data_IF_096671743201
#
_entry.id   IF_096671743201
#
_cell.length_a   1.000
_cell.length_b   1.000
_cell.length_c   1.000
_cell.angle_alpha   90.00
_cell.angle_beta   90.00
_cell.angle_gamma   90.00
#
_symmetry.space_group_name_H-M   'P 1'
#
loop_
_entity.id
_entity.type
_entity.pdbx_description
1 polymer ?
#
# COMPACT_ATOMS: atom_id res chain seq x y z
N UNK A 1 10.04 0.31 30.20
CA UNK A 1 9.06 -0.26 28.78
C UNK A 1 8.14 -1.79 29.23
N UNK A 2 7.36 -1.67 29.66
CA UNK A 2 6.52 -2.67 29.77
C UNK A 2 6.17 -3.63 28.32
N UNK A 3 6.97 -4.85 28.64
CA UNK A 3 6.11 -5.60 26.93
C UNK A 3 5.08 -5.20 26.45
N UNK A 4 4.84 -5.10 25.35
CA UNK A 4 3.45 -5.32 24.86
C UNK A 4 2.26 -6.44 25.19
N UNK A 5 1.58 -6.26 25.43
CA UNK A 5 0.69 -7.55 25.93
C UNK A 5 0.67 -8.19 24.56
N UNK A 6 1.16 -9.75 24.55
CA UNK A 6 0.50 -11.08 23.45
C UNK A 6 -1.10 -10.82 23.03
N UNK A 7 -1.18 -10.07 22.21
CA UNK A 7 -2.78 -10.40 21.87
C UNK A 7 -2.81 -11.92 20.99
N UNK A 8 -3.27 -13.08 21.95
CA UNK A 8 -3.22 -14.43 21.43
C UNK A 8 -4.12 -14.39 19.92
N UNK A 9 -5.43 -14.02 19.85
CA UNK A 9 -6.40 -13.82 18.81
C UNK A 9 -7.15 -12.50 18.79
N UNK A 10 -7.15 -12.40 17.42
CA UNK A 10 -8.28 -10.95 17.63
C UNK A 10 -10.09 -11.52 16.66
N UNK A 11 -10.45 -10.76 16.84
CA UNK A 11 -12.03 -10.90 16.08
C UNK A 11 -11.89 -9.77 14.39
N UNK A 12 -12.31 -10.46 13.82
CA UNK A 12 -12.26 -9.42 12.79
C UNK A 12 -13.61 -8.81 13.05
N UNK A 13 -13.70 -7.54 12.46
CA UNK A 13 -14.67 -6.32 12.41
C UNK A 13 -14.72 -5.83 10.91
N UNK A 14 -14.82 -6.37 9.80
CA UNK A 14 -14.77 -5.79 8.90
C UNK A 14 -16.48 -6.59 8.25
N UNK A 15 -16.60 -7.68 8.66
CA UNK A 15 -18.01 -7.89 7.90
C UNK A 15 -19.13 -8.37 9.61
N UNK A 16 -20.43 -8.79 9.12
CA UNK A 16 -21.55 -8.74 10.05
C UNK A 16 -21.54 -10.54 9.97
N UNK A 17 -21.48 -11.23 10.87
CA UNK A 17 -22.16 -12.43 10.85
C UNK A 17 -20.68 -13.36 10.81
N UNK A 18 -19.57 -12.91 10.27
CA UNK A 18 -18.56 -13.41 10.07
C UNK A 18 -17.67 -13.92 11.72
N UNK A 19 -18.13 -14.99 12.40
CA UNK A 19 -17.51 -15.26 13.51
C UNK A 19 -16.12 -16.26 13.06
N UNK A 20 -15.25 -15.11 12.96
CA UNK A 20 -13.86 -15.98 12.23
C UNK A 20 -12.82 -15.33 13.67
N UNK A 21 -12.28 -16.23 14.69
CA UNK A 21 -11.53 -15.91 15.93
C UNK A 21 -10.14 -16.36 15.29
N UNK A 22 -8.95 -15.43 14.93
CA UNK A 22 -7.92 -16.13 14.22
C UNK A 22 -6.96 -15.94 14.93
N UNK A 23 -5.95 -17.13 15.84
CA UNK A 23 -5.05 -16.92 16.32
C UNK A 23 -3.84 -16.04 15.74
N UNK A 24 -3.34 -15.48 16.41
CA UNK A 24 -2.77 -14.35 16.16
C UNK A 24 -1.50 -14.33 16.73
N UNK A 25 -0.23 -14.49 15.80
CA UNK A 25 1.17 -14.34 16.40
C UNK A 25 1.98 -13.33 15.89
N UNK A 26 2.97 -12.90 16.44
CA UNK A 26 3.70 -11.62 15.94
C UNK A 26 5.07 -12.50 16.29
N UNK A 27 6.18 -12.79 15.21
CA UNK A 27 7.76 -13.18 15.24
C UNK A 27 8.47 -12.19 14.42
N UNK A 28 9.69 -11.85 14.79
CA UNK A 28 10.95 -11.28 14.57
C UNK A 28 11.22 -12.37 13.14
N UNK A 29 11.71 -11.31 12.07
CA UNK A 29 12.25 -12.74 11.07
C UNK A 29 13.38 -13.17 11.75
N UNK A 30 14.23 -13.03 12.51
CA UNK A 30 15.22 -14.14 13.52
C UNK A 30 14.64 -14.74 14.45
N UNK A 31 13.53 -14.88 14.59
CA UNK A 31 12.61 -16.51 15.48
C UNK A 31 11.65 -16.45 14.60
N UNK A 32 12.30 -16.35 13.68
CA UNK A 32 11.22 -17.32 12.28
C UNK A 32 11.92 -19.35 12.20
N UNK A 33 11.37 -20.01 12.44
CA UNK A 33 11.06 -21.43 12.52
C UNK A 33 10.07 -22.15 12.17
N UNK A 34 10.79 -22.83 11.27
CA UNK A 34 9.48 -24.11 10.28
C UNK A 34 8.39 -24.12 10.70
N UNK A 35 8.42 -24.84 11.97
CA UNK A 35 6.98 -24.93 12.88
C UNK A 35 5.70 -23.88 12.89
N UNK A 36 6.61 -22.61 12.80
CA UNK A 36 5.55 -21.48 12.70
C UNK A 36 5.09 -21.36 11.62
N UNK A 37 5.31 -21.69 10.33
CA UNK A 37 5.36 -21.87 9.00
C UNK A 37 4.29 -22.84 8.65
N UNK A 38 4.65 -24.24 9.48
CA UNK A 38 3.94 -25.36 8.67
C UNK A 38 2.78 -25.38 8.71
N UNK A 39 1.78 -24.61 9.42
CA UNK A 39 0.46 -24.51 9.56
C UNK A 39 -0.46 -23.91 8.26
N UNK A 40 0.66 -23.26 7.83
CA UNK A 40 0.17 -22.59 5.99
C UNK A 40 0.57 -23.45 5.13
N UNK A 41 1.07 -24.34 5.15
CA UNK A 41 2.23 -25.67 4.41
C UNK A 41 0.54 -26.65 3.84
N UNK A 42 -0.40 -26.09 3.17
CA UNK A 42 -1.51 -26.64 2.27
C UNK A 42 -1.65 -25.80 1.41
N UNK A 43 -2.66 -26.21 0.02
CA UNK A 43 -2.68 -26.18 -1.14
C UNK A 43 -3.66 -24.97 -1.43
N UNK A 44 -4.73 -24.97 -0.28
CA UNK A 44 -5.30 -24.01 0.12
C UNK A 44 -4.68 -21.93 -0.45
N UNK A 45 -5.35 -21.04 -0.84
CA UNK A 45 -5.13 -19.92 -0.53
C UNK A 45 -4.63 -18.90 0.70
N UNK A 46 -3.72 -18.31 0.32
CA UNK A 46 -2.82 -17.35 1.73
C UNK A 46 -3.23 -16.03 0.94
N UNK A 47 -3.84 -15.65 2.43
CA UNK A 47 -3.82 -13.49 2.11
C UNK A 47 -2.51 -13.13 3.11
N UNK A 48 -1.70 -12.25 2.29
CA UNK A 48 -0.99 -11.40 2.75
C UNK A 48 -1.38 -9.97 2.72
N UNK A 49 -0.53 -9.25 3.71
CA UNK A 49 -0.53 -7.90 3.59
C UNK A 49 0.86 -7.10 4.06
N UNK A 50 1.46 -6.15 3.93
CA UNK A 50 2.03 -4.71 4.09
C UNK A 50 1.86 -4.35 5.38
N UNK A 51 2.81 -4.03 6.14
CA UNK A 51 3.17 -2.86 7.12
C UNK A 51 4.52 -2.44 6.92
N UNK A 52 3.90 -1.06 6.81
CA UNK A 52 5.14 0.08 6.34
C UNK A 52 5.73 1.02 7.32
N UNK A 53 6.80 0.97 7.44
CA UNK A 53 7.35 2.59 8.14
C UNK A 53 6.65 3.46 7.91
N UNK A 54 6.55 4.72 8.69
CA UNK A 54 6.42 6.37 7.98
C UNK A 54 7.16 6.52 6.94
N UNK A 55 8.45 6.13 6.54
CA UNK A 55 8.90 6.35 5.44
C UNK A 55 8.77 5.59 4.02
N UNK A 56 7.81 5.18 4.50
CA UNK A 56 7.30 3.96 3.13
C UNK A 56 8.10 2.67 2.94
N UNK A 57 9.31 1.97 3.99
CA UNK A 57 9.99 0.73 3.99
C UNK A 57 8.54 -0.37 4.34
N UNK A 58 8.80 -1.45 4.05
CA UNK A 58 8.41 -2.67 4.33
C UNK A 58 9.11 -3.09 5.76
N UNK A 59 8.35 -3.47 6.77
CA UNK A 59 8.86 -3.24 8.45
C UNK A 59 7.84 -4.77 8.86
N UNK A 60 6.91 -4.67 8.72
CA UNK A 60 6.07 -5.94 8.97
C UNK A 60 5.61 -6.59 7.49
N UNK A 61 5.08 -8.10 7.57
CA UNK A 61 4.25 -8.50 6.61
C UNK A 61 3.47 -9.53 7.26
N UNK A 62 2.36 -9.44 7.03
CA UNK A 62 1.05 -10.63 8.07
C UNK A 62 0.75 -11.56 6.49
N UNK A 63 0.46 -12.54 7.49
CA UNK A 63 0.49 -13.56 6.41
C UNK A 63 -0.82 -14.31 7.15
N UNK A 64 -2.12 -15.05 5.82
CA UNK A 64 -2.93 -15.32 7.10
C UNK A 64 -3.86 -16.67 5.78
N UNK A 65 -4.45 -17.35 7.05
CA UNK A 65 -5.91 -18.24 6.32
C UNK A 65 -6.32 -18.10 6.98
N UNK A 66 -7.86 -19.26 7.34
CA UNK A 66 -9.01 -18.86 7.79
C UNK A 66 -8.98 -19.06 9.00
N UNK A 67 -7.98 -19.70 10.33
CA UNK A 67 -7.38 -20.09 11.55
C UNK A 67 -6.52 -19.09 11.94
N UNK A 68 -5.50 -19.02 11.23
CA UNK A 68 -4.21 -18.26 11.93
C UNK A 68 -3.81 -17.04 11.15
N UNK A 69 -3.62 -16.16 11.86
CA UNK A 69 -2.48 -15.05 10.92
C UNK A 69 -1.30 -14.99 12.17
N UNK A 70 -0.33 -14.91 11.10
CA UNK A 70 1.40 -14.94 11.51
C UNK A 70 1.81 -13.30 10.86
N UNK A 71 2.23 -12.29 12.12
CA UNK A 71 2.91 -11.38 11.37
C UNK A 71 4.27 -11.49 11.70
N UNK A 72 5.26 -10.88 10.28
CA UNK A 72 6.70 -11.00 10.54
C UNK A 72 6.91 -9.87 10.62
N UNK A 73 7.87 -9.71 11.27
CA UNK A 73 8.54 -8.32 11.65
C UNK A 73 10.09 -8.23 11.00
N UNK A 74 9.92 -7.63 10.14
CA UNK A 74 11.78 -7.22 9.16
C UNK A 74 12.71 -6.52 10.14
N UNK A 75 13.92 -6.58 10.27
CA UNK A 75 15.00 -5.26 10.79
C UNK A 75 14.83 -4.37 9.87
N UNK A 76 14.41 -3.54 10.73
CA UNK A 76 15.23 -1.85 9.87
C UNK A 76 16.44 -1.87 8.56
N UNK A 77 16.27 -1.91 7.46
CA UNK A 77 17.09 -2.04 7.07
C UNK A 77 17.54 -0.96 6.72
N UNK A 78 18.63 0.09 7.70
CA UNK A 78 18.81 1.12 7.55
C UNK A 78 20.28 1.00 6.97
N UNK A 79 20.70 0.54 6.30
CA UNK A 79 21.59 0.26 5.19
C UNK A 79 21.43 0.59 3.52
N UNK A 80 21.39 1.74 3.43
CA UNK A 80 22.61 2.18 2.41
C UNK A 80 23.39 1.12 1.96
N UNK A 81 23.20 0.26 1.20
CA UNK A 81 23.88 -0.41 0.82
C UNK A 81 23.37 -0.99 -0.76
N UNK A 82 23.00 -0.11 -1.26
CA UNK A 82 22.91 -0.43 -3.38
C UNK A 82 24.39 -0.57 -3.45
N UNK A 83 24.39 -1.88 -4.21
CA UNK A 83 25.68 -1.47 -4.55
C UNK A 83 26.42 -1.13 -5.47
N UNK A 84 27.31 -0.05 -5.39
CA UNK A 84 27.66 1.05 -6.07
C UNK A 84 27.82 2.42 -5.92
N UNK A 85 27.17 2.77 -4.48
CA UNK A 85 26.75 3.90 -3.91
C UNK A 85 28.36 4.35 -3.03
N UNK A 86 29.21 5.35 -3.71
CA UNK A 86 30.11 5.45 -2.78
C UNK A 86 30.10 6.40 -1.66
N UNK A 87 30.01 5.80 -0.47
CA UNK A 87 29.92 6.48 0.84
C UNK A 87 31.15 7.43 0.95
N UNK A 88 30.92 8.89 0.78
CA UNK A 88 31.33 9.86 0.97
C UNK A 88 30.99 10.72 1.97
N UNK A 89 30.64 10.17 3.15
CA UNK A 89 30.45 10.08 4.33
C UNK A 89 31.61 11.51 5.11
N UNK A 90 31.86 12.73 4.49
CA UNK A 90 32.59 13.95 5.62
C UNK A 90 32.49 13.52 6.78
N UNK A 91 34.09 13.17 7.20
CA UNK A 91 34.54 13.09 8.53
C UNK A 91 34.07 14.20 9.60
N UNK A 92 33.33 13.75 10.64
CA UNK A 92 33.49 14.23 11.89
C UNK A 92 34.29 13.37 12.94
N UNK A 93 35.20 14.10 13.34
CA UNK A 93 35.77 13.13 14.12
C UNK A 93 35.29 12.45 15.63
N UNK A 94 35.19 11.36 15.26
CA UNK A 94 34.66 10.83 17.20
C UNK A 94 35.43 8.99 16.69
N UNK A 95 36.46 8.94 17.63
CA UNK A 95 37.03 7.52 17.59
C UNK A 95 35.73 6.33 18.15
N UNK A 96 34.66 6.16 17.43
CA UNK A 96 33.71 4.83 17.69
C UNK A 96 34.65 3.65 17.35
N UNK A 97 34.95 3.07 18.23
CA UNK A 97 35.63 1.89 18.13
C UNK A 97 34.19 0.91 16.81
N UNK A 98 34.78 0.50 15.70
CA UNK A 98 34.25 -0.07 14.57
C UNK A 98 33.88 -1.48 15.33
N UNK A 99 32.69 -1.43 15.83
CA UNK A 99 32.01 -2.85 15.81
C UNK A 99 32.19 -3.65 14.49
N UNK A 100 32.74 -4.77 14.38
CA UNK A 100 32.14 -5.18 12.96
C UNK A 100 30.67 -5.47 12.61
N UNK A 101 30.38 -5.44 11.54
CA UNK A 101 29.15 -5.41 11.19
C UNK A 101 28.62 -6.70 11.80
N UNK A 102 27.79 -6.49 12.51
CA UNK A 102 26.94 -7.95 12.88
C UNK A 102 25.98 -8.71 11.56
N UNK A 103 26.86 -9.59 11.11
CA UNK A 103 26.19 -10.51 10.19
C UNK A 103 24.68 -10.72 10.51
N UNK A 104 23.57 -10.18 9.65
CA UNK A 104 22.33 -10.51 9.99
C UNK A 104 21.83 -12.11 9.48
N UNK A 105 21.39 -12.57 10.47
CA UNK A 105 20.71 -13.84 10.50
C UNK A 105 19.76 -13.69 9.61
N UNK A 106 19.64 -14.25 8.44
CA UNK A 106 18.39 -14.32 7.13
C UNK A 106 17.94 -15.61 7.23
N UNK A 107 18.26 -16.30 7.77
CA UNK A 107 17.74 -17.58 8.00
C UNK A 107 15.80 -17.70 7.77
N UNK A 108 15.39 -16.75 8.76
CA UNK A 108 14.24 -16.36 8.61
C UNK A 108 13.63 -16.33 7.28
N UNK A 109 13.92 -15.11 6.53
CA UNK A 109 13.69 -14.70 5.54
C UNK A 109 13.57 -15.89 4.39
N UNK A 110 14.56 -16.66 4.29
CA UNK A 110 14.59 -18.19 3.26
C UNK A 110 13.58 -18.84 3.53
N UNK A 111 13.34 -19.31 5.02
CA UNK A 111 12.13 -19.63 5.46
C UNK A 111 10.38 -19.16 5.13
N UNK A 112 10.31 -18.16 5.25
CA UNK A 112 9.37 -17.32 4.22
C UNK A 112 9.27 -17.70 3.19
N UNK A 113 10.15 -16.84 2.49
CA UNK A 113 10.64 -17.46 1.05
C UNK A 113 10.11 -19.41 0.05
N UNK A 114 10.59 -20.02 1.17
CA UNK A 114 10.41 -21.26 0.58
C UNK A 114 9.34 -21.49 0.70
N UNK A 115 8.38 -21.86 1.59
CA UNK A 115 7.14 -22.23 2.63
C UNK A 115 5.93 -21.53 2.32
N UNK A 116 5.82 -20.17 1.97
CA UNK A 116 4.77 -18.85 2.12
C UNK A 116 5.09 -18.63 0.90
N UNK A 117 6.19 -17.48 0.33
CA UNK A 117 6.31 -16.52 -0.91
C UNK A 117 6.63 -17.27 -1.82
N UNK A 118 7.30 -18.44 -2.16
CA UNK A 118 7.44 -19.37 -3.19
C UNK A 118 7.21 -20.59 -3.23
N UNK A 119 6.06 -20.87 -2.99
CA UNK A 119 5.36 -22.17 -1.98
C UNK A 119 4.64 -22.86 -3.57
N UNK A 120 4.57 -24.28 -3.81
CA UNK A 120 4.90 -24.85 -4.77
C UNK A 120 3.12 -25.31 -5.27
N UNK A 121 2.09 -24.42 -4.18
CA UNK A 121 0.64 -24.99 -4.43
C UNK A 121 -0.13 -23.40 -4.04
N UNK A 122 -1.17 -23.49 -4.36
CA UNK A 122 -2.19 -22.53 -4.15
C UNK A 122 -1.92 -21.18 -3.97
N UNK A 123 -2.55 -19.80 -4.21
CA UNK A 123 -2.44 -18.38 -4.21
C UNK A 123 -2.31 -17.79 -3.09
N UNK A 124 -1.21 -16.74 -3.94
CA UNK A 124 -1.32 -15.70 -2.51
C UNK A 124 -1.78 -14.41 -2.49
N UNK A 125 -2.67 -14.08 -2.43
CA UNK A 125 -4.01 -12.89 -2.15
C UNK A 125 -3.51 -11.80 -1.74
N UNK A 126 -2.99 -10.62 -2.27
CA UNK A 126 -3.33 -9.21 -1.36
C UNK A 126 -3.82 -8.42 -1.96
N UNK A 127 -4.22 -6.74 -1.54
CA UNK A 127 -4.58 -5.93 -2.06
C UNK A 127 -3.20 -5.09 -2.03
N UNK A 128 -3.20 -4.26 -3.39
CA UNK A 128 -1.85 -3.57 -4.29
C UNK A 128 -0.76 -4.34 -4.10
N UNK A 129 -0.93 -5.77 -4.66
CA UNK A 129 0.33 -6.52 -4.52
C UNK A 129 1.45 -6.14 -5.55
N UNK A 130 1.24 -5.17 -6.15
CA UNK A 130 2.64 -4.48 -6.97
C UNK A 130 3.39 -3.81 -6.04
N UNK A 131 2.87 -2.88 -5.45
CA UNK A 131 3.62 -2.37 -4.71
C UNK A 131 4.07 -3.41 -3.33
N UNK A 132 3.64 -4.28 -2.69
CA UNK A 132 3.84 -5.15 -1.88
C UNK A 132 5.31 -6.21 -2.69
N UNK A 133 5.26 -6.92 -3.72
CA UNK A 133 6.04 -7.90 -4.68
C UNK A 133 7.20 -6.91 -4.47
N UNK A 134 7.40 -5.63 -4.92
CA UNK A 134 8.67 -4.74 -5.26
C UNK A 134 8.98 -4.52 -3.79
N UNK A 135 8.48 -3.85 -2.77
CA UNK A 135 8.53 -4.05 -1.00
C UNK A 135 9.52 -4.75 -0.98
N UNK A 136 8.65 -6.20 -0.98
CA UNK A 136 9.71 -7.44 -0.88
C UNK A 136 10.59 -7.82 -1.20
N UNK A 137 10.94 -7.75 -2.62
CA UNK A 137 11.67 -7.54 -3.51
C UNK A 137 13.28 -7.01 -2.87
N UNK A 138 12.91 -5.03 -2.98
CA UNK A 138 13.63 -4.14 -2.68
C UNK A 138 14.26 -3.93 -1.35
N UNK A 139 13.39 -4.48 -0.38
CA UNK A 139 13.32 -4.12 1.02
C UNK A 139 13.85 -4.72 1.84
N UNK A 140 13.40 -6.64 1.44
CA UNK A 140 13.79 -8.04 2.19
C UNK A 140 14.59 -8.69 1.60
N UNK A 141 14.58 -8.15 0.46
CA UNK A 141 15.33 -9.13 -0.44
C UNK A 141 14.65 -10.90 -1.00
N UNK A 142 13.33 -10.52 -1.05
CA UNK A 142 12.45 -11.88 -1.03
C UNK A 142 11.58 -11.84 -2.36
N UNK A 143 11.46 -13.17 -3.20
CA UNK A 143 10.49 -13.35 -3.83
C UNK A 143 9.23 -13.96 -3.38
N UNK A 144 8.33 -13.62 -4.65
CA UNK A 144 6.86 -14.10 -4.35
C UNK A 144 6.45 -14.70 -5.80
N UNK A 145 5.80 -15.81 -5.94
CA UNK A 145 5.22 -16.55 -7.06
C UNK A 145 3.62 -17.07 -6.97
N UNK A 146 3.34 -17.28 -7.61
CA UNK A 146 1.30 -17.65 -7.82
C UNK A 146 1.11 -15.88 -7.17
N UNK A 147 1.37 -14.86 -6.96
CA UNK A 147 0.74 -14.02 -6.44
C UNK A 147 -0.70 -13.35 -7.39
N UNK A 148 -1.75 -13.25 -6.79
CA UNK A 148 -2.92 -12.68 -6.79
C UNK A 148 -3.13 -11.02 -6.61
N UNK A 149 -3.20 -9.79 -7.24
CA UNK A 149 -3.91 -8.60 -6.58
C UNK A 149 -5.54 -8.67 -6.79
N UNK A 150 -6.21 -8.10 -5.50
CA UNK A 150 -7.38 -8.57 -5.23
C UNK A 150 -7.86 -7.85 -6.55
N UNK A 151 -7.82 -6.42 -6.38
CA UNK A 151 -8.08 -5.21 -7.52
C UNK A 151 -7.90 -5.92 -8.48
N UNK A 152 -7.55 -6.46 -9.03
CA UNK A 152 -7.11 -6.69 -10.80
C UNK A 152 -8.31 -7.67 -11.25
N UNK A 153 -9.22 -8.21 -10.30
CA UNK A 153 -10.48 -9.17 -10.22
C UNK A 153 -11.61 -8.61 -10.90
N UNK A 154 -11.76 -7.36 -10.43
CA UNK A 154 -12.89 -6.67 -10.29
C UNK A 154 -13.07 -5.17 -11.10
N UNK A 155 -11.94 -4.75 -10.97
CA UNK A 155 -11.64 -3.24 -11.88
C UNK A 155 -10.22 -2.63 -11.85
N UNK A 156 -10.44 -2.50 -13.48
CA UNK A 156 -9.11 -1.58 -13.54
C UNK A 156 -8.67 -0.51 -13.38
N UNK A 157 -10.36 0.45 -13.14
CA UNK A 157 -10.19 1.72 -13.17
C UNK A 157 -10.47 2.18 -11.55
N UNK A 158 -11.27 1.85 -11.21
CA UNK A 158 -11.67 1.91 -9.43
C UNK A 158 -10.75 0.83 -8.50
N UNK A 159 -9.60 0.79 -8.21
CA UNK A 159 -8.70 -0.22 -7.22
C UNK A 159 -8.78 -0.10 -5.72
N UNK A 160 -9.95 0.42 -5.43
CA UNK A 160 -10.19 0.57 -4.11
C UNK A 160 -10.56 -0.40 -3.46
N UNK A 161 -10.06 -0.45 -2.37
CA UNK A 161 -10.37 -1.83 -1.42
C UNK A 161 -11.62 -2.28 -0.93
N UNK A 162 -12.31 -1.28 -0.81
CA UNK A 162 -13.55 -1.12 -0.79
C UNK A 162 -14.39 -1.68 -1.62
N UNK A 163 -14.53 -1.07 -2.91
CA UNK A 163 -15.29 -1.64 -4.48
C UNK A 163 -14.12 -2.46 -4.38
N UNK A 164 -13.56 -3.59 -4.62
CA UNK A 164 -13.44 -4.87 -4.69
C UNK A 164 -13.88 -6.00 -3.55
N UNK A 165 -14.27 -5.27 -1.71
CA UNK A 165 -14.56 -5.94 -1.16
C UNK A 165 -15.69 -6.44 -1.24
N UNK A 166 -16.36 -5.15 -1.52
CA UNK A 166 -18.52 -4.69 -1.75
C UNK A 166 -18.15 -6.13 -3.34
N UNK A 167 -17.62 -5.63 -4.58
CA UNK A 167 -17.82 -6.49 -5.68
C UNK A 167 -17.45 -8.07 -5.58
N UNK A 168 -16.65 -8.46 -4.37
CA UNK A 168 -15.96 -9.94 -3.97
C UNK A 168 -17.63 -10.77 -3.73
N UNK A 169 -18.55 -9.45 -2.17
CA UNK A 169 -19.01 -10.07 -1.53
C UNK A 169 -20.38 -10.02 -1.84
N UNK A 170 -20.98 -9.31 -2.62
CA UNK A 170 -22.05 -8.99 -3.62
C UNK A 170 -23.06 -8.62 -1.89
N UNK A 171 -24.10 -8.84 -1.73
CA UNK A 171 -25.26 -8.75 -0.79
C UNK A 171 -25.14 -10.37 -0.06
N UNK A 172 -23.94 -11.29 0.29
CA UNK A 172 -24.50 -12.18 0.78
C UNK A 172 -23.77 -11.56 2.31
N UNK A 173 -23.46 -10.26 2.65
CA UNK A 173 -23.10 -10.04 3.62
C UNK A 173 -23.09 -8.20 3.93
N UNK A 174 -23.45 -8.48 5.50
CA UNK A 174 -23.19 -6.36 5.30
C UNK A 174 -22.15 -6.29 5.97
N UNK A 175 -21.14 -5.16 5.25
CA UNK A 175 -20.45 -4.71 5.34
C UNK A 175 -20.11 -3.57 6.06
N UNK A 176 -19.37 -3.72 6.83
CA UNK A 176 -18.70 -2.20 7.80
C UNK A 176 -17.83 -1.34 6.52
N UNK A 177 -18.41 -0.81 6.25
CA UNK A 177 -17.89 0.42 4.99
C UNK A 177 -16.40 1.53 5.99
N UNK A 178 -16.78 1.95 6.73
CA UNK A 178 -15.89 2.75 7.80
C UNK A 178 -14.84 1.81 8.06
N UNK A 179 -15.05 0.72 8.62
CA UNK A 179 -13.85 -0.11 9.26
C UNK A 179 -13.21 -0.74 8.30
N UNK A 180 -13.42 -0.76 6.89
CA UNK A 180 -12.73 -1.13 5.92
C UNK A 180 -11.62 -0.19 5.45
N UNK A 181 -12.05 1.51 5.56
CA UNK A 181 -11.32 2.38 5.28
C UNK A 181 -10.49 2.32 6.31
N UNK A 182 -10.89 2.60 7.18
CA UNK A 182 -9.91 2.71 8.56
C UNK A 182 -8.67 1.70 8.17
N UNK A 183 -9.47 0.89 8.02
CA UNK A 183 -7.82 -0.68 8.16
C UNK A 183 -7.20 -0.38 6.64
N UNK A 184 -7.64 -0.03 5.61
CA UNK A 184 -6.85 0.23 4.66
C UNK A 184 -6.12 1.59 4.38
N UNK A 185 -6.82 2.86 5.32
CA UNK A 185 -6.01 4.19 4.58
C UNK A 185 -4.63 4.61 4.77
N UNK A 186 -4.61 3.54 6.08
CA UNK A 186 -3.42 3.63 6.54
C UNK A 186 -2.44 2.61 7.23
N UNK A 187 -1.51 1.85 5.64
CA UNK A 187 -0.84 0.74 6.03
C UNK A 187 0.72 0.76 6.97
N UNK A 188 0.58 1.93 7.76
CA UNK A 188 1.58 2.25 8.87
C UNK A 188 1.45 0.86 9.79
N UNK A 189 2.80 0.29 10.17
CA UNK A 189 3.19 -0.49 11.43
C UNK A 189 4.19 -0.27 12.26
N UNK A 190 3.20 0.42 13.16
CA UNK A 190 4.18 0.88 14.39
C UNK A 190 3.53 0.63 15.80
N UNK A 191 3.83 -0.58 16.11
CA UNK A 191 2.92 -0.93 17.61
C UNK A 191 3.09 -0.41 18.46
N UNK A 192 4.44 -0.56 18.81
CA UNK A 192 4.73 0.99 20.47
C UNK A 192 3.99 1.51 20.64
N UNK A 193 3.81 2.58 18.79
CA UNK A 193 2.64 3.98 18.87
C UNK A 193 1.48 3.23 18.85
N UNK A 194 1.06 2.89 17.84
CA UNK A 194 -0.41 1.89 17.79
C UNK A 194 -0.60 0.89 17.61
N UNK A 195 -0.76 -0.06 18.94
CA UNK A 195 -1.11 -1.55 18.89
C UNK A 195 -2.37 -2.11 18.39
N UNK A 196 -3.39 -1.02 17.76
CA UNK A 196 -4.24 -1.28 16.52
C UNK A 196 -3.62 -1.49 15.33
N UNK A 197 -2.64 -1.18 14.77
CA UNK A 197 -2.63 -1.30 13.71
C UNK A 197 -1.89 -3.00 13.38
N UNK A 198 -1.83 -3.63 14.46
CA UNK A 198 -1.14 -4.97 14.61
C UNK A 198 -2.44 -6.22 13.85
N UNK A 199 -3.92 -5.58 15.01
CA UNK A 199 -5.30 -5.87 14.23
C UNK A 199 -5.38 -5.37 12.95
N UNK A 200 -5.39 -4.71 12.50
CA UNK A 200 -5.72 -3.72 10.91
C UNK A 200 -4.71 -4.45 9.96
N UNK A 201 -3.54 -4.55 10.77
CA UNK A 201 -2.61 -5.63 9.24
C UNK A 201 -2.95 -7.24 9.14
N UNK A 202 -3.52 -7.55 10.43
CA UNK A 202 -4.18 -8.78 10.61
C UNK A 202 -5.35 -9.03 9.78
N UNK A 203 -6.14 -8.05 10.17
CA UNK A 203 -7.31 -7.66 9.36
C UNK A 203 -7.41 -8.14 7.56
N UNK A 204 -6.11 -7.16 7.37
CA UNK A 204 -5.81 -6.59 5.52
C UNK A 204 -5.63 -8.41 5.21
N UNK A 205 -4.86 -8.88 5.64
CA UNK A 205 -4.04 -9.90 5.67
C UNK A 205 -5.41 -11.55 5.51
N UNK A 206 -6.04 -11.17 6.52
CA UNK A 206 -7.32 -12.16 6.45
C UNK A 206 -8.31 -11.85 5.12
N UNK A 207 -8.76 -11.05 5.47
CA UNK A 207 -10.12 -10.56 4.13
C UNK A 207 -9.51 -10.69 2.91
N UNK A 208 -8.05 -10.76 2.26
CA UNK A 208 -7.54 -11.01 1.61
C UNK A 208 -7.68 -12.50 1.07
N UNK A 209 -7.59 -13.38 2.01
CA UNK A 209 -7.53 -14.97 2.17
C UNK A 209 -9.21 -15.20 1.58
N UNK A 210 -9.89 -14.84 2.99
CA UNK A 210 -11.16 -14.88 3.05
C UNK A 210 -12.16 -14.66 1.58
N UNK A 211 -12.57 -13.58 1.09
CA UNK A 211 -12.80 -13.27 -0.71
C UNK A 211 -12.52 -14.39 -1.26
N UNK A 212 -11.76 -15.21 -1.23
CA UNK A 212 -11.70 -16.57 -1.98
C UNK A 212 -12.37 -17.63 -1.93
N UNK A 213 -13.10 -17.54 -0.87
CA UNK A 213 -13.77 -18.77 0.27
C UNK A 213 -14.92 -18.44 -0.30
N UNK A 214 -15.28 -17.28 -0.75
CA UNK A 214 -17.06 -16.47 -0.01
C UNK A 214 -17.40 -16.25 -2.01
N UNK A 215 -18.61 -16.97 -1.86
CA UNK A 215 -19.24 -17.00 -3.32
C UNK A 215 -18.83 -17.74 -4.21
N UNK A 216 -18.03 -16.89 -5.70
CA UNK A 216 -17.47 -17.25 -7.10
C UNK A 216 -16.41 -17.08 -6.74
N UNK A 217 -15.29 -16.64 -5.75
CA UNK A 217 -14.23 -15.80 -5.43
C UNK A 217 -13.19 -16.68 -6.33
N UNK A 218 -13.03 -18.08 -5.60
CA UNK A 218 -12.27 -19.28 -6.64
C UNK A 218 -11.96 -18.87 -8.18
N UNK A 219 -13.14 -18.66 -8.66
CA UNK A 219 -13.15 -18.89 -9.68
C UNK A 219 -12.89 -17.33 -10.70
N UNK A 220 -13.45 -16.91 -9.96
CA UNK A 220 -12.99 -14.70 -10.26
C UNK A 220 -11.34 -14.85 -10.13
N UNK A 221 -10.28 -15.26 -8.95
CA UNK A 221 -9.57 -14.99 -8.72
C UNK A 221 -8.37 -15.59 -9.55
N UNK A 222 -9.02 -17.30 -10.00
CA UNK A 222 -8.13 -18.13 -11.02
C UNK A 222 -7.80 -16.81 -12.63
N UNK A 223 -8.97 -16.32 -12.94
CA UNK A 223 -8.90 -15.41 -14.18
C UNK A 223 -7.83 -14.20 -14.32
N UNK A 224 -7.44 -14.00 -12.86
CA UNK A 224 -6.39 -12.86 -12.94
C UNK A 224 -5.05 -13.52 -13.07
N UNK A 225 -4.05 -12.68 -13.64
CA UNK A 225 -2.98 -12.91 -14.42
C UNK A 225 -2.01 -12.73 -12.98
N UNK A 226 -0.97 -13.87 -12.86
CA UNK A 226 -0.63 -13.90 -11.80
C UNK A 226 0.70 -13.28 -11.96
N UNK A 227 1.41 -12.59 -10.45
CA UNK A 227 2.65 -12.12 -10.37
C UNK A 227 3.33 -12.99 -10.05
N UNK A 228 4.85 -13.29 -10.49
CA UNK A 228 5.86 -14.28 -10.57
C UNK A 228 6.55 -13.91 -10.69
N UNK A 229 7.74 -12.84 -9.22
CA UNK A 229 9.26 -12.28 -10.01
C UNK A 229 10.22 -13.50 -10.01
N UNK A 230 9.99 -14.24 -9.57
CA UNK A 230 11.12 -15.26 -9.93
C UNK A 230 11.23 -15.46 -11.40
N UNK A 231 10.39 -15.03 -12.15
CA UNK A 231 10.70 -15.09 -13.99
C UNK A 231 10.78 -13.69 -14.54
N UNK A 232 11.09 -13.03 -13.41
CA UNK A 232 11.51 -11.20 -14.28
C UNK A 232 12.94 -11.94 -14.03
N UNK A 233 13.97 -10.70 -14.87
CA UNK A 233 15.21 -10.44 -14.70
C UNK A 233 15.71 -9.53 -13.60
N UNK A 234 16.99 -9.62 -12.87
CA UNK A 234 17.14 -8.71 -11.46
C UNK A 234 17.09 -7.47 -12.88
N UNK A 235 17.53 -7.48 -13.21
CA UNK A 235 17.36 -5.00 -14.04
C UNK A 235 16.13 -5.21 -14.24
N UNK A 236 15.26 -6.07 -14.68
CA UNK A 236 13.64 -5.53 -14.77
C UNK A 236 12.91 -4.93 -13.14
N UNK A 237 13.38 -5.85 -12.58
CA UNK A 237 13.00 -5.91 -10.69
C UNK A 237 13.22 -5.16 -10.32
N UNK A 238 14.67 -4.38 -10.62
CA UNK A 238 15.25 -3.30 -10.09
C UNK A 238 14.97 -2.13 -9.83
N UNK A 239 14.43 -1.92 -11.95
CA UNK A 239 13.75 -1.01 -12.34
C UNK A 239 12.17 -0.34 -11.92
N UNK A 240 11.54 -1.68 -11.42
CA UNK A 240 10.32 -1.51 -11.08
C UNK A 240 10.13 -1.17 -9.50
N UNK A 241 10.92 -2.04 -9.31
CA UNK A 241 11.23 -1.45 -7.96
C UNK A 241 11.41 0.01 -7.27
N UNK A 242 12.68 0.34 -8.20
CA UNK A 242 13.06 1.78 -8.23
C UNK A 242 11.66 2.38 -7.86
N UNK A 243 10.84 2.33 -9.35
CA UNK A 243 9.70 3.25 -9.56
C UNK A 243 8.68 2.98 -8.61
N UNK A 244 8.39 2.15 -8.02
CA UNK A 244 7.39 1.76 -7.07
C UNK A 244 7.58 2.13 -5.67
N UNK A 245 8.99 1.87 -5.20
CA UNK A 245 9.47 2.24 -3.99
C UNK A 245 9.90 4.53 -4.27
N UNK A 246 10.14 4.83 -5.37
CA UNK A 246 9.98 6.27 -4.62
C UNK A 246 8.46 6.95 -4.99
N UNK A 247 7.38 6.10 -4.95
CA UNK A 247 5.90 6.10 -5.77
C UNK A 247 5.39 6.39 -4.21
N UNK A 248 5.65 5.22 -3.46
CA UNK A 248 5.09 4.86 -2.09
C UNK A 248 5.88 5.87 -1.35
N UNK A 249 7.28 6.20 -1.51
CA UNK A 249 7.85 7.35 -0.51
C UNK A 249 7.34 8.49 -0.54
N UNK A 250 7.37 9.13 -1.73
CA UNK A 250 6.49 10.22 -1.97
C UNK A 250 4.90 10.04 -1.33
N UNK A 251 3.98 8.79 -1.32
CA UNK A 251 2.68 8.94 -1.11
C UNK A 251 2.94 9.13 0.13
N UNK A 252 4.03 8.53 0.83
CA UNK A 252 3.97 8.55 2.46
C UNK A 252 4.64 9.39 3.08
N UNK A 253 5.21 10.59 2.44
CA UNK A 253 5.56 11.95 2.66
C UNK A 253 4.28 12.89 2.78
N UNK A 254 3.61 12.58 1.98
CA UNK A 254 2.00 13.54 1.81
C UNK A 254 1.67 13.57 3.43
N UNK A 255 0.67 14.84 3.60
CA UNK A 255 0.71 15.08 4.30
C UNK A 255 -1.09 13.94 4.90
N UNK A 256 -1.19 13.59 6.19
CA UNK A 256 -2.59 13.15 6.62
C UNK A 256 -3.09 14.17 7.11
N UNK A 257 -3.21 15.88 7.40
CA UNK A 257 -3.58 16.68 6.88
C UNK A 257 -3.75 17.65 6.60
N UNK A 258 -4.50 18.15 5.50
CA UNK A 258 -3.86 19.19 4.92
C UNK A 258 -5.17 20.32 4.97
N UNK A 259 -4.62 21.61 5.55
CA UNK A 259 -5.93 22.97 5.60
C UNK A 259 -6.18 23.45 4.10
N UNK A 260 -7.17 23.78 4.27
CA UNK A 260 -7.89 24.32 2.79
C UNK A 260 -8.04 25.43 3.25
N UNK A 261 -8.16 26.82 2.01
CA UNK A 261 -8.84 28.10 1.67
C UNK A 261 -9.35 28.32 1.46
N UNK A 262 -10.70 28.43 1.93
CA UNK A 262 -11.89 28.29 1.56
C UNK A 262 -13.32 29.53 1.77
N UNK A 263 -13.92 29.75 1.12
CA UNK A 263 -15.03 30.59 1.38
C UNK A 263 -16.58 29.60 1.45
N UNK A 264 -17.40 29.40 2.86
CA UNK A 264 -18.81 29.05 2.53
C UNK A 264 -19.69 30.22 2.23
N UNK A 265 -20.88 29.11 1.51
CA UNK A 265 -22.34 29.30 0.78
C UNK A 265 -23.29 28.10 1.78
N UNK A 266 -24.22 28.60 2.26
CA UNK A 266 -25.19 28.17 2.85
C UNK A 266 -26.09 28.04 1.33
N UNK A 267 -26.56 26.86 1.11
CA UNK A 267 -27.95 26.73 0.30
C UNK A 267 -29.09 26.22 0.60
N UNK A 268 -30.31 25.91 -0.36
CA UNK A 268 -31.17 24.82 0.29
C UNK A 268 -30.59 23.46 0.25
N UNK A 269 -29.70 23.51 -0.53
CA UNK A 269 -29.27 21.80 -0.33
C UNK A 269 -28.02 21.37 0.65
N UNK A 270 -27.75 22.56 1.67
CA UNK A 270 -26.48 22.24 2.68
C UNK A 270 -25.49 23.42 2.64
N UNK A 271 -24.44 22.39 3.25
CA UNK A 271 -23.59 23.76 3.17
C UNK A 271 -22.34 23.80 2.02
N UNK A 272 -22.02 24.52 0.95
CA UNK A 272 -20.85 24.45 0.54
C UNK A 272 -19.78 25.04 0.61
N UNK A 273 -18.65 24.56 0.47
CA UNK A 273 -17.67 24.96 0.64
C UNK A 273 -16.75 25.63 -0.56
N UNK A 274 -16.60 26.58 -1.44
CA UNK A 274 -16.13 27.14 -2.43
C UNK A 274 -14.15 27.40 -1.94
N UNK A 275 -13.32 26.52 -3.03
CA UNK A 275 -11.88 26.94 -1.97
C UNK A 275 -11.42 28.01 -3.12
N UNK A 276 -10.11 28.77 -2.32
CA UNK A 276 -9.79 29.93 -3.21
C UNK A 276 -8.63 29.64 -4.19
N UNK A 277 -8.17 28.77 -4.11
CA UNK A 277 -6.88 28.41 -5.38
C UNK A 277 -7.27 26.95 -5.54
N UNK A 278 -6.95 26.48 -6.59
CA UNK A 278 -6.66 25.18 -7.35
C UNK A 278 -6.09 23.98 -5.94
N UNK A 279 -4.78 24.48 -5.47
CA UNK A 279 -3.98 23.56 -4.58
C UNK A 279 -5.47 23.16 -3.49
N UNK A 280 -5.77 24.46 -2.78
CA UNK A 280 -6.95 23.80 -1.89
C UNK A 280 -8.29 23.51 -2.19
N UNK A 281 -8.09 22.59 -3.18
CA UNK A 281 -9.36 22.17 -3.89
C UNK A 281 -10.05 20.69 -3.43
N UNK A 282 -11.12 20.80 -2.15
CA UNK A 282 -11.55 19.62 -2.23
C UNK A 282 -12.29 18.90 -2.96
N UNK A 283 -11.58 17.38 -2.93
CA UNK A 283 -12.14 16.34 -3.98
C UNK A 283 -12.75 15.72 -2.90
N UNK A 284 -14.07 14.53 -3.77
CA UNK A 284 -15.11 14.01 -4.00
C UNK A 284 -14.78 12.90 -2.40
N UNK A 285 -15.96 12.55 -1.59
CA UNK A 285 -15.56 11.57 -0.82
C UNK A 285 -14.43 11.95 0.32
N UNK A 286 -13.95 12.80 0.41
CA UNK A 286 -12.89 13.51 1.57
C UNK A 286 -12.87 13.27 3.20
N UNK A 287 -12.66 12.78 4.06
CA UNK A 287 -12.97 13.24 5.54
C UNK A 287 -12.97 14.56 5.91
N UNK A 288 -13.61 15.10 5.94
CA UNK A 288 -13.34 16.35 6.44
C UNK A 288 -13.31 16.33 8.46
N UNK A 289 -12.37 17.55 8.90
CA UNK A 289 -12.58 17.84 10.09
C UNK A 289 -12.88 19.49 10.14
N UNK A 290 -13.58 20.24 10.22
CA UNK A 290 -14.30 21.67 10.42
C UNK A 290 -14.02 22.10 12.08
N UNK A 291 -13.27 23.53 12.06
CA UNK A 291 -13.67 24.35 13.39
C UNK A 291 -14.46 25.18 13.12
N UNK A 292 -15.47 24.89 13.90
CA UNK A 292 -16.96 25.54 13.82
C UNK A 292 -16.99 26.61 15.15
N UNK A 293 -17.44 27.76 14.90
CA UNK A 293 -17.84 28.97 16.01
C UNK A 293 -19.21 29.14 16.06
N UNK A 294 -19.59 28.98 17.31
CA UNK A 294 -21.30 29.13 16.99
C UNK A 294 -21.69 30.54 17.60
N UNK A 295 -22.92 31.23 17.93
CA UNK A 295 -22.98 32.10 17.83
C UNK A 295 -22.63 33.05 19.22
N UNK A 296 -22.36 32.25 20.19
CA UNK A 296 -21.80 32.48 21.65
C UNK A 296 -20.36 32.98 21.65
N UNK A 297 -19.90 32.51 20.47
CA UNK A 297 -18.46 32.35 20.27
C UNK A 297 -17.56 31.42 20.34
N UNK A 298 -18.17 30.21 21.32
CA UNK A 298 -17.45 29.05 21.25
C UNK A 298 -17.24 28.18 19.99
N UNK A 299 -15.80 27.61 19.92
CA UNK A 299 -15.70 26.72 19.18
C UNK A 299 -15.09 25.09 19.53
N UNK A 300 -15.66 24.67 17.98
CA UNK A 300 -16.00 23.10 18.36
C UNK A 300 -15.54 22.11 17.25
N UNK A 301 -15.23 20.93 17.50
CA UNK A 301 -14.82 20.29 16.02
C UNK A 301 -16.21 20.12 15.63
N UNK A 302 -15.91 19.85 14.17
CA UNK A 302 -17.50 18.70 13.56
C UNK A 302 -16.93 17.74 12.47
N UNK A 303 -16.95 16.55 12.55
CA UNK A 303 -16.69 15.96 11.36
C UNK A 303 -17.34 15.77 9.98
N UNK A 304 -16.61 15.58 9.46
CA UNK A 304 -18.02 15.28 8.22
C UNK A 304 -17.08 14.47 6.78
N UNK A 305 -17.74 14.73 5.56
CA UNK A 305 -17.23 14.20 4.30
C UNK A 305 -17.75 15.23 3.21
N UNK A 306 -16.82 15.81 1.73
CA UNK A 306 -16.84 15.79 0.71
C UNK A 306 -18.18 14.97 0.16
N UNK A 307 -19.03 15.68 -0.01
CA UNK A 307 -19.82 14.85 -1.36
C UNK A 307 -19.39 15.44 -2.91
N UNK A 308 -20.73 15.76 -3.46
CA UNK A 308 -20.73 16.38 -4.98
C UNK A 308 -19.42 17.29 -4.70
N UNK A 309 -18.49 17.42 -6.37
CA UNK A 309 -17.77 18.42 -6.07
C UNK A 309 -17.93 18.68 -7.73
N UNK A 310 -18.25 20.26 -7.91
CA UNK A 310 -18.45 20.69 -9.20
C UNK A 310 -17.38 22.30 -8.87
N UNK A 311 -15.87 21.60 -10.17
CA UNK A 311 -15.19 23.30 -10.28
C UNK A 311 -14.25 23.15 -9.20
N UNK A 312 -14.72 24.34 -8.19
CA UNK A 312 -13.92 24.61 -6.91
C UNK A 312 -15.07 24.50 -5.76
N UNK A 313 -16.00 24.01 -5.94
CA UNK A 313 -16.97 24.11 -5.02
C UNK A 313 -17.18 22.80 -4.52
N UNK A 314 -17.24 22.64 -2.78
CA UNK A 314 -17.47 21.12 -2.54
C UNK A 314 -18.59 21.21 -1.21
N UNK A 315 -19.55 20.51 -1.42
CA UNK A 315 -20.65 20.25 -0.69
C UNK A 315 -19.93 19.36 0.16
N UNK A 316 -20.45 19.54 1.73
CA UNK A 316 -19.70 18.97 2.86
C UNK A 316 -21.17 18.40 3.67
N UNK A 317 -21.23 17.28 3.87
CA UNK A 317 -22.03 16.45 4.41
C UNK A 317 -21.64 16.43 5.74
N UNK A 318 -22.17 16.62 7.35
CA UNK A 318 -22.16 16.31 7.87
C UNK A 318 -23.28 15.62 9.09
N UNK A 319 -23.13 14.93 9.96
CA UNK A 319 -23.66 14.07 10.69
C UNK A 319 -24.71 14.92 11.81
N UNK A 320 -24.66 16.22 11.42
CA UNK A 320 -25.30 17.60 12.47
C UNK A 320 -25.32 18.57 11.48
N UNK A 321 -26.64 19.11 10.74
CA UNK A 321 -26.30 20.38 10.52
C UNK A 321 -25.73 21.57 10.50
N UNK A 322 -25.04 22.25 9.91
CA UNK A 322 -24.41 23.56 10.19
C UNK A 322 -25.62 24.45 9.86
N UNK A 323 -26.48 25.17 10.35
CA UNK A 323 -27.52 26.67 10.48
C UNK A 323 -26.58 27.47 10.12
N UNK A 324 -26.86 28.49 9.69
CA UNK A 324 -26.20 29.96 9.26
C UNK A 324 -25.78 30.69 10.34
N UNK A 325 -26.18 30.15 11.75
CA UNK A 325 -25.59 30.75 12.94
C UNK A 325 -24.27 30.67 13.78
N UNK A 326 -23.68 29.48 12.71
CA UNK A 326 -22.51 28.62 12.64
C UNK A 326 -21.25 29.44 11.86
N UNK A 327 -20.26 29.60 12.27
CA UNK A 327 -19.21 30.18 10.90
C UNK A 327 -18.18 29.65 11.36
N UNK A 328 -17.98 28.68 9.91
CA UNK A 328 -16.82 27.88 9.54
C UNK A 328 -15.05 28.39 9.81
N UNK A 329 -14.52 28.34 10.68
CA UNK A 329 -13.14 28.99 10.71
C UNK A 329 -12.15 28.21 9.62
N UNK A 330 -12.31 26.87 10.17
CA UNK A 330 -11.18 25.97 9.29
C UNK A 330 -11.96 24.96 8.67
N UNK A 331 -11.31 24.54 7.47
CA UNK A 331 -11.83 23.21 6.74
C UNK A 331 -10.27 22.38 6.61
N UNK A 332 -10.36 21.45 6.98
CA UNK A 332 -8.96 20.05 6.75
C UNK A 332 -9.50 18.98 6.80
N UNK A 333 -9.14 18.60 5.59
CA UNK A 333 -9.07 16.95 4.74
C UNK A 333 -8.13 16.42 5.86
N UNK A 334 -8.82 15.09 6.33
CA UNK A 334 -7.81 14.37 7.13
C UNK A 334 -7.77 12.67 6.35
N UNK A 335 -6.92 12.43 6.25
CA UNK A 335 -6.22 11.09 6.06
C UNK A 335 -5.16 11.47 4.41
N UNK A 336 -4.43 10.58 3.60
CA UNK A 336 -3.88 11.25 2.65
C UNK A 336 -4.72 11.43 1.33
N UNK A 337 -4.11 11.99 0.86
CA UNK A 337 -4.71 12.61 -0.98
C UNK A 337 -4.98 11.08 -1.80
N UNK A 338 -6.18 10.91 -2.34
CA UNK A 338 -5.67 9.29 -3.70
C UNK A 338 -4.51 9.74 -4.08
N UNK A 339 -4.34 8.52 -4.64
CA UNK A 339 -3.30 8.90 -6.17
C UNK A 339 -4.35 9.85 -7.63
N UNK A 340 -3.55 10.61 -7.97
CA UNK A 340 -3.54 11.37 -8.91
C UNK A 340 -3.56 10.19 -10.39
N UNK A 341 -4.24 10.82 -11.06
CA UNK A 341 -4.27 9.80 -12.57
C UNK A 341 -3.10 8.97 -12.89
N UNK A 342 -1.69 9.87 -13.20
CA UNK A 342 -0.13 9.44 -13.78
C UNK A 342 0.29 8.62 -12.36
N UNK A 343 -0.25 8.81 -10.98
CA UNK A 343 0.12 7.71 -9.85
C UNK A 343 -0.11 6.63 -10.40
N UNK A 344 -1.71 6.60 -10.62
CA UNK A 344 -2.72 5.19 -10.94
C UNK A 344 -2.01 4.89 -12.20
N UNK A 345 -2.12 5.54 -13.04
CA UNK A 345 -1.70 4.91 -14.22
C UNK A 345 -0.35 4.05 -14.67
N UNK A 346 0.85 4.84 -13.21
CA UNK A 346 2.59 4.12 -13.29
C UNK A 346 2.12 3.42 -12.25
N UNK A 347 1.63 2.79 -11.65
CA UNK A 347 1.36 1.63 -10.68
C UNK A 347 0.31 0.84 -11.41
N UNK A 348 -0.70 0.80 -12.26
CA UNK A 348 -1.13 -0.11 -13.22
C UNK A 348 -0.09 -0.51 -13.93
N UNK A 349 0.71 0.32 -14.56
CA UNK A 349 1.65 -0.21 -15.58
C UNK A 349 2.78 -1.48 -15.58
N UNK A 350 3.27 -0.85 -14.06
CA UNK A 350 3.86 -1.29 -13.16
C UNK A 350 3.02 -2.96 -12.87
N UNK A 351 2.18 -3.06 -12.45
CA UNK A 351 1.58 -4.08 -12.32
C UNK A 351 1.20 -5.21 -13.06
N UNK A 352 0.82 -4.37 -14.56
CA UNK A 352 0.71 -5.55 -15.77
C UNK A 352 1.80 -5.96 -16.00
N UNK A 353 3.17 -5.53 -15.74
CA UNK A 353 4.27 -5.91 -16.29
C UNK A 353 4.99 -7.31 -15.20
N UNK A 354 4.45 -6.47 -14.35
CA UNK A 354 4.64 -8.01 -13.07
C UNK A 354 4.03 -9.29 -13.08
N UNK A 355 2.85 -8.85 -14.32
CA UNK A 355 1.64 -10.20 -14.63
C UNK A 355 2.51 -10.76 -15.87
N UNK A 356 3.52 -10.25 -16.39
CA UNK A 356 4.56 -10.82 -17.16
C UNK A 356 3.86 -10.36 -18.67
N UNK A 357 3.53 -8.79 -18.69
CA UNK A 357 3.24 -8.12 -19.92
C UNK A 357 4.85 -7.01 -19.71
N UNK A 358 5.76 -7.52 -20.46
CA UNK A 358 6.86 -7.15 -20.50
C UNK A 358 7.51 -6.19 -21.95
N UNK A 359 6.54 -6.64 -22.98
CA UNK A 359 6.46 -5.68 -24.19
C UNK A 359 6.40 -4.22 -23.65
N UNK A 360 5.39 -4.35 -22.51
CA UNK A 360 5.11 -2.24 -21.90
C UNK A 360 7.13 -2.22 -21.41
N UNK A 361 7.83 -2.70 -21.66
CA UNK A 361 9.27 -2.49 -21.53
C UNK A 361 10.08 -2.29 -22.64
N UNK A 362 9.79 -3.58 -23.42
CA UNK A 362 10.88 -3.95 -24.60
C UNK A 362 10.62 -3.48 -25.43
N UNK A 363 9.21 -2.75 -25.99
CA UNK A 363 8.83 -2.41 -27.27
C UNK A 363 8.88 -0.46 -26.99
N UNK A 364 9.03 -0.12 -25.82
CA UNK A 364 8.96 1.34 -25.83
C UNK A 364 10.54 2.09 -25.80
N UNK A 365 10.99 2.40 -26.94
CA UNK A 365 12.35 3.07 -27.34
C UNK A 365 12.42 4.23 -26.01
N UNK A 366 11.46 4.79 -25.26
CA UNK A 366 12.31 5.65 -24.03
C UNK A 366 12.70 4.29 -22.91
N UNK A 367 11.64 3.67 -22.65
CA UNK A 367 12.09 2.74 -21.84
C UNK A 367 13.25 1.93 -21.88
N UNK A 368 13.43 1.28 -23.16
CA UNK A 368 14.74 1.02 -23.16
C UNK A 368 16.17 1.78 -23.27
N UNK A 369 15.86 3.17 -23.64
CA UNK A 369 17.49 3.85 -23.94
C UNK A 369 17.48 4.53 -22.13
N UNK A 370 16.67 4.63 -21.16
CA UNK A 370 16.78 4.92 -19.66
C UNK A 370 17.01 4.12 -18.91
N UNK A 371 16.73 3.44 -18.92
CA UNK A 371 16.46 2.13 -18.56
C UNK A 371 17.13 0.57 -18.55
N UNK A 372 17.42 0.70 -19.42
CA UNK A 372 18.30 -0.79 -20.21
C UNK A 372 18.99 -0.43 -21.29
N UNK A 373 20.34 0.64 -20.76
CA UNK A 373 21.20 0.85 -21.95
C UNK A 373 22.15 0.16 -22.32
N UNK A 374 22.00 -0.16 -23.10
CA UNK A 374 23.64 -1.28 -23.54
C UNK A 374 24.54 -1.16 -23.10
N UNK A 375 25.44 -1.58 -22.56
CA UNK A 375 27.05 -1.84 -22.26
C UNK A 375 28.10 -0.85 -23.29
N UNK A 376 28.41 -0.45 -22.88
CA UNK A 376 29.56 0.33 -23.92
C UNK A 376 30.16 -1.02 -24.37
N UNK A 377 30.80 -1.09 -26.05
CA UNK A 377 31.39 -1.62 -26.34
C UNK A 377 33.04 -1.80 -25.94
N UNK A 378 33.52 -2.62 -26.47
CA UNK A 378 35.18 -2.92 -25.47
C UNK A 378 35.79 -1.55 -25.70
N UNK A 379 35.31 -0.66 -26.63
CA UNK A 379 35.73 0.65 -27.13
C UNK A 379 35.73 1.36 -26.21
N UNK A 380 34.30 1.00 -25.28
CA UNK A 380 34.19 2.14 -23.79
C UNK A 380 33.29 3.30 -24.33
N UNK A 381 33.13 3.03 -25.73
CA UNK A 381 31.80 4.24 -26.35
C UNK A 381 30.01 3.70 -25.69
N UNK A 382 29.66 4.27 -25.16
CA UNK A 382 27.68 4.35 -24.57
C UNK A 382 27.42 4.04 -26.50
N UNK A 383 26.65 3.09 -26.77
CA UNK A 383 25.72 2.96 -28.14
C UNK A 383 25.06 4.14 -27.94
N UNK A 384 24.44 4.77 -29.23
CA UNK A 384 24.36 5.81 -29.23
C UNK A 384 22.56 5.58 -28.71
N UNK A 385 21.82 6.20 -28.22
CA UNK A 385 20.40 5.98 -28.04
C UNK A 385 19.90 5.96 -29.11
N UNK A 386 18.94 4.50 -29.48
CA UNK A 386 18.07 3.74 -30.67
C UNK A 386 17.09 4.59 -30.85
N UNK A 387 16.60 5.37 -31.51
CA UNK A 387 15.07 6.20 -31.85
C UNK A 387 14.71 5.27 -32.85
N UNK A 388 13.25 5.07 -33.10
CA UNK A 388 12.66 4.51 -34.18
C UNK A 388 12.86 5.68 -34.89
N UNK A 389 13.08 5.12 -36.59
CA UNK A 389 13.21 6.05 -37.50
C UNK A 389 12.48 6.75 -37.59
N UNK A 390 10.89 6.59 -37.72
CA UNK A 390 9.63 7.73 -38.04
C UNK A 390 10.13 8.78 -36.59
N UNK A 391 10.69 9.24 -35.75
CA UNK A 391 11.34 9.78 -34.82
C UNK A 391 12.04 10.88 -35.57
N UNK A 392 13.33 10.40 -36.01
CA UNK A 392 14.30 11.37 -36.50
C UNK A 392 14.00 11.72 -37.74
N UNK A 393 13.01 11.60 -38.61
CA UNK A 393 12.39 12.63 -39.35
C UNK A 393 12.07 14.09 -39.28
N UNK A 394 11.72 14.14 -37.96
CA UNK A 394 11.37 15.79 -38.23
C UNK A 394 12.46 16.56 -37.37
N UNK A 395 13.07 17.40 -38.91
CA UNK A 395 13.84 18.41 -38.82
C UNK A 395 12.88 19.51 -39.71
#
# INVERSE_FOLDING_TARGET
>A
MKAPRNQDSFMQTLLDGVESKLELKTKREDELERDFLDVFDHALPIGIAPGYSKSGNLVALAVADDTYCLIVQFFSNNHSSAPGGSARGRGRGGKRAEQPPKVRDTTGRKLLEEIILCRNGGDLLAFDLGPLSMSLYCGVDLRLTNGIDIQSAFSAVDRKPLSAIKAAIGDTLRIFNDNIIDVFQNPIYDPDKNPYCVSDLAMRAWISQYLYTIGNGAETFTKVPKIDTQKLETQTLNILAKMTQDSLRLTHIKPVESKHQFTTTHSGDGLAAKSSAYKDHLRPFQTVAMSVQNARGATYTVHGHTGGVDGRTANLNTGRPLDNTKTILTIKTIGRDDPTTAEAQRAAAVLTILQGHLELLTDNPWMQNIWFPKPADESGEFELLVWPPEWTVAR
#
